data_IF_185691685390
#
_entry.id   IF_185691685390
#
_cell.length_a   1.000
_cell.length_b   1.000
_cell.length_c   1.000
_cell.angle_alpha   90.00
_cell.angle_beta   90.00
_cell.angle_gamma   90.00
#
_symmetry.space_group_name_H-M   'P 1'
#
loop_
_entity.id
_entity.type
_entity.pdbx_description
1 polymer ?
#
# COMPACT_ATOMS: atom_id res chain seq x y z
N UNK A 1 -12.46 -13.00 -25.62
CA UNK A 1 -11.54 -12.42 -25.12
C UNK A 1 -11.91 -13.24 -24.01
N UNK A 2 -10.71 -13.94 -22.13
CA UNK A 2 -10.77 -15.35 -21.66
C UNK A 2 -11.81 -14.44 -20.59
N UNK A 3 -13.08 -15.18 -20.08
CA UNK A 3 -14.29 -14.30 -19.13
C UNK A 3 -13.33 -14.14 -17.36
N UNK A 4 -12.62 -14.59 -17.20
CA UNK A 4 -11.55 -14.59 -16.19
C UNK A 4 -11.28 -13.14 -15.66
N UNK A 5 -11.21 -12.08 -16.40
CA UNK A 5 -10.91 -10.79 -15.80
C UNK A 5 -12.23 -9.75 -15.61
N UNK A 6 -12.98 -9.17 -14.50
CA UNK A 6 -14.11 -8.47 -14.84
C UNK A 6 -13.80 -7.19 -14.30
N UNK A 7 -13.36 -6.10 -15.21
CA UNK A 7 -12.77 -4.48 -14.80
C UNK A 7 -13.92 -4.16 -13.35
N UNK A 8 -15.20 -4.40 -13.71
CA UNK A 8 -15.89 -3.99 -13.02
C UNK A 8 -16.23 -4.25 -11.80
N UNK A 9 -15.35 -5.36 -10.97
CA UNK A 9 -15.04 -6.38 -10.24
C UNK A 9 -13.75 -6.12 -9.51
N UNK A 10 -12.25 -4.76 -10.08
CA UNK A 10 -11.30 -4.67 -9.94
C UNK A 10 -11.19 -3.08 -9.20
N UNK A 11 -10.07 -3.69 -8.59
CA UNK A 11 -9.52 -2.28 -8.10
C UNK A 11 -8.02 -2.33 -8.06
N UNK A 12 -7.24 -1.09 -7.98
CA UNK A 12 -6.06 -0.88 -7.54
C UNK A 12 -5.70 -0.47 -6.20
N UNK A 13 -4.96 -1.31 -5.91
CA UNK A 13 -4.00 -0.88 -4.76
C UNK A 13 -2.12 -0.50 -4.47
N UNK A 14 -2.09 0.68 -4.92
CA UNK A 14 -1.05 1.31 -4.72
C UNK A 14 -0.12 1.02 -3.12
N UNK A 15 0.72 0.55 -3.30
CA UNK A 15 1.65 0.28 -1.88
C UNK A 15 2.65 0.99 -1.18
N UNK A 16 3.14 1.47 -0.22
CA UNK A 16 3.77 2.03 0.50
C UNK A 16 4.39 3.23 -0.47
N UNK A 17 3.90 4.16 -1.23
CA UNK A 17 4.52 4.67 -2.16
C UNK A 17 5.10 5.98 -1.59
N UNK A 18 5.61 6.11 -0.18
CA UNK A 18 5.93 7.29 0.77
C UNK A 18 7.44 7.47 0.49
N UNK A 19 7.62 8.99 1.35
CA UNK A 19 8.53 9.63 0.99
C UNK A 19 9.91 8.88 1.81
N UNK A 20 9.73 7.81 2.60
CA UNK A 20 10.81 6.66 3.73
C UNK A 20 11.08 6.25 2.54
N UNK A 21 10.82 6.02 1.13
CA UNK A 21 11.38 5.58 -0.37
C UNK A 21 12.45 6.39 -1.28
N UNK A 22 12.39 7.59 -0.97
CA UNK A 22 13.43 8.87 -1.03
C UNK A 22 14.64 8.43 -0.96
N UNK A 23 15.54 8.97 -1.21
CA UNK A 23 17.36 8.87 -1.07
C UNK A 23 17.91 9.19 0.07
N UNK A 24 16.96 9.78 0.71
CA UNK A 24 17.27 10.81 2.07
C UNK A 24 16.21 9.96 3.44
N UNK A 25 15.44 9.47 3.00
CA UNK A 25 14.63 8.62 3.59
C UNK A 25 14.77 7.30 4.57
N UNK A 26 14.74 6.29 5.63
CA UNK A 26 15.32 5.17 5.87
C UNK A 26 15.15 4.02 4.97
N UNK A 27 14.45 4.15 4.28
CA UNK A 27 13.75 2.43 2.95
C UNK A 27 14.41 2.81 1.89
N UNK A 28 15.30 3.50 1.63
CA UNK A 28 15.30 4.62 -0.04
C UNK A 28 15.50 3.03 -1.12
N UNK A 29 14.72 3.83 -2.04
CA UNK A 29 14.43 2.67 -3.43
C UNK A 29 14.93 3.15 -4.61
N UNK A 30 16.03 2.74 -5.37
CA UNK A 30 16.97 2.98 -6.42
C UNK A 30 15.81 3.12 -7.33
N UNK A 31 16.13 4.37 -8.66
CA UNK A 31 15.16 4.99 -9.28
C UNK A 31 13.88 5.33 -8.49
N UNK A 32 13.43 5.55 -7.58
CA UNK A 32 12.19 5.57 -7.12
C UNK A 32 11.43 7.17 -7.66
N UNK A 33 12.06 7.92 -8.03
CA UNK A 33 11.56 9.02 -8.81
C UNK A 33 10.99 8.66 -10.22
N UNK A 34 11.73 7.64 -10.88
CA UNK A 34 11.00 6.63 -12.04
C UNK A 34 9.52 5.77 -11.63
N UNK A 35 9.71 5.40 -10.60
CA UNK A 35 8.58 4.42 -10.23
C UNK A 35 7.15 5.10 -9.71
N UNK A 36 7.90 6.85 -8.60
CA UNK A 36 6.91 7.55 -8.75
C UNK A 36 6.03 7.85 -10.47
N UNK A 37 6.70 8.17 -11.37
CA UNK A 37 6.43 8.96 -12.59
C UNK A 37 5.42 7.81 -13.06
N UNK A 38 6.07 6.53 -13.14
CA UNK A 38 4.72 5.18 -13.90
C UNK A 38 4.18 5.13 -12.79
N UNK A 39 3.78 5.35 -11.20
CA UNK A 39 2.43 4.99 -10.30
C UNK A 39 1.71 6.37 -11.21
N UNK A 40 2.19 6.96 -11.11
CA UNK A 40 1.57 8.56 -11.98
C UNK A 40 0.73 8.44 -12.89
N UNK A 41 1.20 6.92 -13.95
CA UNK A 41 0.52 7.10 -15.33
C UNK A 41 -0.61 6.33 -15.08
N UNK A 42 -0.51 5.29 -14.15
CA UNK A 42 -0.97 4.07 -14.18
C UNK A 42 -2.26 4.18 -13.54
N UNK A 43 -1.84 5.44 -11.93
CA UNK A 43 -3.48 6.12 -10.97
C UNK A 43 -4.27 6.52 -12.40
N UNK A 44 -3.96 7.23 -12.60
CA UNK A 44 -4.04 8.49 -14.32
C UNK A 44 -5.16 7.97 -15.50
N UNK A 45 -4.64 6.58 -15.57
CA UNK A 45 -5.18 5.31 -16.53
C UNK A 45 -6.11 4.99 -15.72
N UNK A 46 -5.85 4.40 -14.26
CA UNK A 46 -7.08 3.57 -13.91
C UNK A 46 -8.23 4.60 -13.43
N UNK A 47 -8.25 5.81 -12.95
CA UNK A 47 -9.04 7.00 -12.17
C UNK A 47 -10.08 7.06 -13.67
N UNK A 48 -9.32 7.28 -14.97
CA UNK A 48 -10.47 7.55 -16.43
C UNK A 48 -10.87 6.55 -16.84
N UNK A 49 -10.51 4.89 -16.27
CA UNK A 49 -11.33 3.67 -16.34
C UNK A 49 -12.29 3.22 -15.20
N UNK A 50 -12.24 4.28 -13.93
CA UNK A 50 -13.64 4.30 -13.07
C UNK A 50 -12.81 3.21 -12.23
N UNK A 51 -11.80 2.62 -12.39
CA UNK A 51 -11.12 1.37 -10.95
C UNK A 51 -11.07 2.49 -9.44
N UNK A 52 -11.74 1.81 -8.79
CA UNK A 52 -11.26 2.33 -7.14
C UNK A 52 -9.80 2.64 -6.71
N UNK A 53 -9.25 3.07 -6.45
CA UNK A 53 -7.96 3.48 -5.83
C UNK A 53 -7.81 3.33 -4.41
N UNK A 54 -7.09 2.36 -3.79
CA UNK A 54 -6.61 2.16 -2.68
C UNK A 54 -4.91 2.47 -2.90
N UNK A 55 -4.91 3.24 -1.25
CA UNK A 55 -3.28 3.24 -1.09
C UNK A 55 -3.15 2.80 0.06
N UNK A 56 -1.74 2.06 0.42
CA UNK A 56 -1.32 1.74 1.70
C UNK A 56 -0.29 2.93 2.39
N UNK A 57 -0.10 2.74 3.41
CA UNK A 57 0.95 3.52 4.12
C UNK A 57 1.76 2.38 5.14
N UNK A 58 2.97 1.97 5.17
CA UNK A 58 3.36 1.62 6.14
C UNK A 58 3.53 2.74 7.46
N UNK A 59 2.88 2.57 8.64
CA UNK A 59 1.93 4.04 9.40
C UNK A 59 2.34 3.69 10.61
N UNK A 60 3.43 3.63 11.50
CA UNK A 60 3.75 3.43 13.07
C UNK A 60 3.46 4.59 13.73
N UNK A 61 3.25 4.26 14.87
CA UNK A 61 2.47 4.87 16.08
C UNK A 61 3.40 5.54 16.85
N UNK A 62 3.40 6.91 16.80
CA UNK A 62 5.19 7.54 17.72
C UNK A 62 5.38 7.85 18.69
N UNK A 63 4.47 6.74 19.49
CA UNK A 63 5.02 5.94 20.86
C UNK A 63 5.87 4.47 20.46
N UNK A 64 5.28 3.70 19.52
CA UNK A 64 5.60 2.81 19.03
C UNK A 64 5.07 1.45 20.25
N UNK A 65 4.11 1.73 19.74
CA UNK A 65 3.12 0.57 20.86
C UNK A 65 2.45 -0.22 19.69
N UNK A 66 2.35 -0.11 18.50
CA UNK A 66 2.01 -0.96 17.54
C UNK A 66 3.27 -1.60 16.59
N UNK A 67 4.58 -0.78 16.48
CA UNK A 67 5.43 -1.42 16.32
C UNK A 67 6.03 -2.59 16.05
N UNK A 68 6.46 -3.40 15.14
CA UNK A 68 6.87 -5.01 14.78
C UNK A 68 8.38 -5.45 16.11
N UNK A 69 8.05 -6.48 16.00
CA UNK A 69 9.39 -7.00 16.19
C UNK A 69 10.92 -6.37 15.82
N UNK A 70 10.76 -6.64 14.72
CA UNK A 70 11.82 -6.33 13.33
C UNK A 70 11.72 -4.96 12.97
N UNK A 71 11.02 -3.92 13.73
CA UNK A 71 10.97 -2.38 13.10
C UNK A 71 11.95 -1.92 13.89
N UNK A 72 12.95 -1.46 13.38
CA UNK A 72 13.79 -0.02 14.01
C UNK A 72 13.80 1.07 15.14
N UNK A 73 13.60 0.77 15.99
CA UNK A 73 13.45 1.77 17.48
C UNK A 73 14.49 2.32 17.71
N UNK A 74 14.20 3.63 18.54
CA UNK A 74 15.16 4.62 19.56
C UNK A 74 15.34 3.96 20.38
N UNK A 75 16.00 4.36 21.69
CA UNK A 75 16.48 4.30 22.76
C UNK A 75 15.19 4.30 23.61
N UNK A 76 14.07 5.45 23.29
CA UNK A 76 12.55 5.07 24.12
C UNK A 76 11.74 4.48 23.60
N UNK A 77 12.12 3.53 22.88
CA UNK A 77 11.25 2.49 21.58
C UNK A 77 10.32 3.27 20.81
N UNK A 78 10.66 4.18 20.07
CA UNK A 78 10.00 5.30 19.60
C UNK A 78 10.49 4.33 17.90
N UNK A 79 9.18 4.98 16.51
CA UNK A 79 9.92 4.21 15.36
C UNK A 79 11.10 5.22 15.08
N UNK A 80 11.85 4.52 13.82
CA UNK A 80 12.65 5.20 13.33
C UNK A 80 12.19 5.81 12.08
N UNK A 81 11.13 5.27 11.25
CA UNK A 81 10.74 5.32 10.10
C UNK A 81 8.99 5.37 9.83
N UNK A 82 8.42 5.79 9.42
CA UNK A 82 6.78 5.56 8.59
C UNK A 82 6.41 6.27 9.76
N UNK A 83 6.81 7.41 10.31
CA UNK A 83 5.96 7.56 11.48
C UNK A 83 4.80 8.34 11.16
N UNK A 84 3.62 7.75 11.78
CA UNK A 84 2.43 8.48 12.01
C UNK A 84 2.38 10.02 12.22
N UNK A 85 2.69 10.95 11.14
CA UNK A 85 2.37 12.56 10.83
C UNK A 85 3.68 12.92 10.55
N UNK A 86 5.06 12.18 10.83
CA UNK A 86 6.01 12.66 9.83
C UNK A 86 6.06 12.62 8.24
N UNK A 87 6.69 13.71 7.67
CA UNK A 87 6.81 13.46 6.31
C UNK A 87 6.62 12.83 5.59
N UNK A 88 7.55 12.21 6.06
CA UNK A 88 8.28 11.05 5.55
C UNK A 88 7.60 9.67 5.14
N UNK A 89 6.86 9.25 6.08
CA UNK A 89 6.25 8.54 6.39
C UNK A 89 4.26 8.87 5.41
N UNK A 90 4.25 10.19 4.94
CA UNK A 90 3.37 10.85 3.86
C UNK A 90 3.74 9.95 2.88
N UNK A 91 2.50 9.74 1.88
CA UNK A 91 2.46 9.33 0.70
C UNK A 91 3.19 10.60 -0.11
N UNK A 92 4.05 10.66 -1.29
CA UNK A 92 4.90 11.39 -1.96
C UNK A 92 3.52 12.19 -2.46
N UNK A 93 3.72 13.38 -2.78
CA UNK A 93 3.16 14.57 -3.81
C UNK A 93 2.95 14.11 -4.69
N UNK A 94 3.74 13.48 -5.51
CA UNK A 94 3.19 13.57 -7.06
C UNK A 94 2.01 12.13 -7.31
N UNK A 95 1.75 11.34 -6.25
CA UNK A 95 1.10 10.61 -6.31
C UNK A 95 0.01 10.37 -5.47
N UNK A 96 -0.23 11.77 -4.51
CA UNK A 96 -0.90 11.71 -3.61
C UNK A 96 -2.70 11.42 -3.85
N UNK A 97 -2.83 10.47 -2.62
CA UNK A 97 -4.51 10.34 -2.74
C UNK A 97 -5.47 11.63 -3.37
N UNK A 98 -6.18 11.27 -3.91
CA UNK A 98 -7.94 12.19 -4.39
C UNK A 98 -8.94 12.18 -3.01
N UNK A 99 -9.72 13.14 -3.34
CA UNK A 99 -10.84 13.14 -2.43
C UNK A 99 -11.51 11.54 -2.45
N UNK A 100 -11.86 10.82 -3.38
CA UNK A 100 -12.68 9.42 -3.80
C UNK A 100 -11.46 8.17 -3.19
N UNK A 101 -10.23 8.30 -3.19
CA UNK A 101 -9.63 7.62 -3.22
C UNK A 101 -9.38 6.76 -1.47
N UNK A 102 -9.13 5.91 -1.15
CA UNK A 102 -9.02 4.96 -0.30
C UNK A 102 -7.70 5.10 0.82
N UNK A 103 -6.89 5.45 1.83
CA UNK A 103 -6.39 5.44 2.53
C UNK A 103 -6.06 4.25 3.45
N UNK A 104 -5.13 2.82 3.60
CA UNK A 104 -5.21 2.36 4.14
C UNK A 104 -3.75 1.98 5.20
N UNK A 105 -3.72 2.88 6.68
CA UNK A 105 -2.48 2.70 7.53
C UNK A 105 -2.60 1.03 7.48
N UNK A 106 -1.25 0.29 7.80
CA UNK A 106 -0.75 -0.91 7.91
C UNK A 106 0.66 -0.58 8.63
N UNK A 107 0.45 -1.88 9.87
CA UNK A 107 2.16 -2.01 10.66
C UNK A 107 2.76 -3.05 10.02
N UNK A 108 2.26 -4.12 9.33
CA UNK A 108 2.84 -5.22 8.45
C UNK A 108 3.22 -5.21 7.11
N UNK A 109 4.04 -6.12 6.48
CA UNK A 109 4.43 -6.00 5.27
C UNK A 109 3.35 -6.50 4.42
N UNK A 110 2.66 -6.91 4.82
CA UNK A 110 0.98 -7.82 4.23
C UNK A 110 -0.29 -6.48 4.28
N UNK A 111 -0.86 -5.53 3.77
CA UNK A 111 -1.39 -5.12 3.57
C UNK A 111 -3.25 -5.49 3.71
N UNK A 112 -3.38 -6.66 4.20
CA UNK A 112 -4.52 -6.90 4.90
C UNK A 112 -4.29 -7.50 6.37
N UNK A 113 -3.28 -8.24 6.60
CA UNK A 113 -3.53 -8.28 8.42
C UNK A 113 -3.65 -7.08 9.33
N UNK A 114 -4.26 -7.10 9.94
CA UNK A 114 -4.76 -5.87 10.76
C UNK A 114 -5.21 -4.81 10.14
N UNK A 115 -5.41 -4.80 8.88
CA UNK A 115 -6.05 -3.38 8.58
C UNK A 115 -7.48 -3.78 7.92
N UNK A 116 -8.15 -2.60 7.57
CA UNK A 116 -9.77 -2.32 6.79
C UNK A 116 -9.64 -3.10 5.23
N UNK A 117 -8.85 -3.50 4.41
CA UNK A 117 -8.70 -3.56 3.25
C UNK A 117 -9.67 -4.76 3.20
N UNK A 118 -10.17 -5.74 3.85
CA UNK A 118 -10.44 -6.79 3.28
C UNK A 118 -12.11 -6.19 3.28
N UNK A 119 -12.46 -5.77 4.42
CA UNK A 119 -13.50 -5.20 4.79
C UNK A 119 -14.20 -4.28 3.62
N UNK A 120 -12.91 -3.67 3.11
CA UNK A 120 -13.21 -2.33 1.84
C UNK A 120 -13.31 -3.17 0.54
N UNK A 121 -12.70 -4.28 0.33
CA UNK A 121 -12.94 -4.89 -0.89
C UNK A 121 -14.19 -5.62 -1.19
N UNK A 122 -14.51 -6.17 0.30
CA UNK A 122 -15.47 -7.25 0.43
C UNK A 122 -16.89 -5.90 -0.01
N UNK A 123 -16.79 -5.09 0.38
CA UNK A 123 -17.53 -3.88 0.65
C UNK A 123 -18.18 -3.49 -1.13
N UNK A 124 -17.28 -3.40 -1.66
CA UNK A 124 -16.92 -2.95 -2.63
C UNK A 124 -17.12 -3.96 -4.21
N UNK A 125 -17.64 -5.42 -3.37
CA UNK A 125 -17.36 -6.35 -4.25
C UNK A 125 -16.10 -6.72 -5.25
N UNK A 126 -15.23 -6.33 -4.80
CA UNK A 126 -13.58 -7.01 -5.51
C UNK A 126 -13.65 -8.08 -5.66
N UNK A 127 -12.81 -8.67 -6.55
CA UNK A 127 -12.44 -9.95 -6.82
C UNK A 127 -10.89 -9.74 -7.61
N UNK A 128 -10.58 -8.82 -8.19
CA UNK A 128 -9.63 -8.66 -8.76
C UNK A 128 -8.77 -7.34 -7.91
N UNK A 129 -7.53 -7.65 -8.16
CA UNK A 129 -6.12 -6.41 -7.41
C UNK A 129 -5.21 -6.21 -8.75
N UNK A 130 -5.20 -4.86 -9.00
CA UNK A 130 -4.39 -4.60 -10.02
C UNK A 130 -3.07 -4.00 -8.57
N UNK A 131 -2.12 -4.55 -8.38
CA UNK A 131 -1.32 -4.38 -7.49
C UNK A 131 0.34 -3.76 -7.89
N UNK A 132 0.43 -2.35 -7.31
CA UNK A 132 1.94 -2.08 -7.63
C UNK A 132 2.30 -1.25 -6.58
N UNK A 133 3.69 -0.83 -6.12
CA UNK A 133 4.56 0.13 -5.13
C UNK A 133 5.91 -0.71 -5.22
N UNK A 134 5.90 -0.52 -3.80
CA UNK A 134 7.41 -1.40 -3.07
C UNK A 134 6.97 -1.42 -1.61
N UNK A 135 7.85 -2.08 -1.30
CA UNK A 135 9.19 -2.83 -2.08
C UNK A 135 8.50 -4.34 -1.95
N UNK A 136 9.48 -4.57 -3.64
CA UNK A 136 8.99 -5.75 -4.62
C UNK A 136 8.82 -7.28 -3.75
N UNK A 137 10.21 -7.26 -2.45
CA UNK A 137 10.45 -8.41 -1.95
C UNK A 137 9.48 -8.71 -0.34
N UNK A 138 9.28 -7.32 -0.43
CA UNK A 138 8.45 -7.28 0.97
C UNK A 138 6.85 -6.85 1.13
N UNK A 139 6.84 -5.70 0.78
CA UNK A 139 5.07 -5.29 0.94
C UNK A 139 4.49 -6.07 -0.07
N UNK A 140 5.21 -6.10 -0.70
CA UNK A 140 4.35 -6.07 -2.26
C UNK A 140 4.15 -8.25 -2.51
N UNK A 141 5.23 -8.72 -2.18
CA UNK A 141 5.27 -10.20 -2.13
C UNK A 141 4.24 -11.07 -1.29
N UNK A 142 4.59 -10.10 0.23
CA UNK A 142 3.50 -10.40 1.08
C UNK A 142 2.44 -10.93 1.05
N UNK A 143 1.96 -9.08 0.42
CA UNK A 143 0.56 -8.77 0.31
C UNK A 143 0.07 -9.74 -0.99
N UNK A 144 0.99 -9.79 -2.23
CA UNK A 144 0.02 -10.95 -3.08
C UNK A 144 0.24 -12.42 -2.41
N UNK A 145 1.45 -12.74 -1.64
CA UNK A 145 1.15 -14.38 -1.04
C UNK A 145 0.15 -14.46 0.04
N UNK A 146 0.12 -13.32 1.10
CA UNK A 146 -1.09 -13.75 1.55
C UNK A 146 -2.45 -13.17 1.40
N UNK A 147 -3.33 -13.44 0.35
CA UNK A 147 -4.31 -12.77 -0.24
C UNK A 147 -5.37 -12.59 0.79
N UNK A 148 -6.46 -12.03 0.75
CA UNK A 148 -7.45 -12.24 1.67
C UNK A 148 -8.33 -13.37 1.87
N UNK A 149 -8.02 -14.35 2.61
CA UNK A 149 -9.16 -15.38 2.70
C UNK A 149 -10.79 -15.04 2.50
N UNK A 150 -11.13 -14.32 2.24
CA UNK A 150 -12.80 -13.72 1.97
C UNK A 150 -13.14 -13.43 0.52
N UNK A 151 -11.73 -12.68 -0.10
CA UNK A 151 -12.01 -12.57 -1.29
C UNK A 151 -11.53 -13.51 -2.25
N UNK A 152 -10.51 -14.39 -2.02
CA UNK A 152 -9.69 -15.31 -2.78
C UNK A 152 -9.73 -16.72 -2.23
N UNK A 153 -10.31 -16.87 -1.31
CA UNK A 153 -10.56 -17.76 -0.95
C UNK A 153 -8.96 -18.97 -0.27
N UNK A 154 -9.08 -19.81 0.45
CA UNK A 154 -8.23 -20.70 0.18
C UNK A 154 -7.46 -21.36 -0.93
N UNK A 155 -8.09 -20.87 -1.90
CA UNK A 155 -7.09 -21.44 -3.44
C UNK A 155 -6.32 -20.60 -4.01
N UNK A 156 -4.62 -20.91 -3.42
CA UNK A 156 -4.08 -20.88 -3.89
C UNK A 156 -2.79 -21.73 -3.60
#
# INVERSE_FOLDING_TARGET
MSDWFRPERAAVLAVDLQGENLREGAWPVEGYPGVLSNAQKVLAACRRAGFPIIYTRHWLEPRGTDAQRYESLDDRSRPLHSVAGSPLGEICPEVSPQERDIVIDKQRFTAFYGTKLDLVLNRMDIEHLIIFGVWTEACLETTVGMPSGAIFGSRW
#
